data_IF_442538071787
#
_entry.id   IF_442538071787
#
_cell.length_a   1.000
_cell.length_b   1.000
_cell.length_c   1.000
_cell.angle_alpha   90.00
_cell.angle_beta   90.00
_cell.angle_gamma   90.00
#
_symmetry.space_group_name_H-M   'P 1'
#
loop_
_entity.id
_entity.type
_entity.pdbx_description
1 polymer ?
#
# COMPACT_ATOMS: atom_id res chain seq x y z
N UNK A 1 14.82 27.47 -35.58
CA UNK A 1 13.09 27.50 -34.82
C UNK A 1 12.89 26.58 -33.84
N UNK A 2 13.08 27.28 -32.36
CA UNK A 2 13.77 26.15 -31.46
C UNK A 2 12.45 26.68 -30.70
N UNK A 3 11.81 25.02 -30.45
CA UNK A 3 10.08 24.55 -29.77
C UNK A 3 10.68 25.26 -28.11
N UNK A 4 9.73 26.02 -27.14
CA UNK A 4 9.50 26.22 -26.05
C UNK A 4 9.72 25.23 -25.25
N UNK A 5 10.07 25.54 -24.08
CA UNK A 5 10.55 24.11 -22.99
C UNK A 5 9.70 24.44 -22.24
N UNK A 6 9.28 22.85 -21.70
CA UNK A 6 8.22 22.15 -20.81
C UNK A 6 8.43 22.60 -19.47
N UNK A 7 8.09 23.53 -18.94
CA UNK A 7 8.18 23.71 -17.45
C UNK A 7 7.88 22.22 -16.58
N UNK A 8 9.22 22.21 -16.05
CA UNK A 8 8.93 20.63 -15.09
C UNK A 8 8.46 21.06 -13.43
N UNK A 9 8.10 22.19 -13.62
CA UNK A 9 7.42 22.91 -12.22
C UNK A 9 6.31 22.22 -11.73
N UNK A 10 5.51 21.00 -12.05
CA UNK A 10 3.84 20.86 -11.44
C UNK A 10 3.86 19.88 -10.54
N UNK A 11 5.01 18.87 -10.83
CA UNK A 11 4.68 17.37 -9.87
C UNK A 11 5.52 17.74 -8.79
N UNK A 12 6.45 18.55 -8.67
CA UNK A 12 7.44 18.58 -7.16
C UNK A 12 6.42 18.97 -6.02
N UNK A 13 5.39 19.74 -6.10
CA UNK A 13 4.93 20.43 -5.27
C UNK A 13 3.00 19.45 -4.45
N UNK A 14 3.12 18.15 -5.43
CA UNK A 14 1.79 17.27 -5.18
C UNK A 14 2.51 16.77 -3.97
N UNK A 15 4.08 16.39 -3.44
CA UNK A 15 4.95 15.25 -2.90
C UNK A 15 5.46 16.44 -1.52
N UNK A 16 4.80 17.63 -1.01
CA UNK A 16 5.29 17.96 -0.20
C UNK A 16 6.41 17.55 0.49
N UNK A 17 7.51 18.45 1.07
CA UNK A 17 8.38 17.71 1.81
C UNK A 17 8.21 17.48 3.13
N UNK A 18 8.04 15.97 3.65
CA UNK A 18 7.59 15.52 4.75
C UNK A 18 8.49 13.92 4.57
N UNK A 19 9.15 13.59 3.64
CA UNK A 19 9.91 12.47 3.56
C UNK A 19 10.94 11.89 3.87
N UNK A 20 11.89 12.70 4.73
CA UNK A 20 13.10 12.69 4.78
C UNK A 20 12.87 12.20 6.25
N UNK A 21 11.85 11.49 7.20
CA UNK A 21 12.15 11.61 8.66
C UNK A 21 11.94 10.13 8.87
N UNK A 22 11.86 8.75 8.00
CA UNK A 22 11.45 7.48 8.09
C UNK A 22 12.61 6.45 8.16
N UNK A 23 13.11 6.79 7.34
CA UNK A 23 14.42 5.79 7.50
C UNK A 23 16.07 5.84 8.00
N UNK A 24 15.99 7.28 8.03
CA UNK A 24 17.56 7.46 9.10
C UNK A 24 17.52 8.14 10.31
N UNK A 25 16.16 8.68 11.21
CA UNK A 25 16.49 8.66 12.25
C UNK A 25 16.46 7.32 12.78
N UNK A 26 17.59 7.55 13.40
CA UNK A 26 17.58 6.80 15.72
C UNK A 26 16.51 7.48 16.01
N UNK A 27 14.95 6.75 16.14
CA UNK A 27 13.99 7.16 17.20
C UNK A 27 14.46 7.44 18.24
N UNK A 28 15.61 8.39 18.25
CA UNK A 28 15.17 9.09 19.84
C UNK A 28 13.79 9.35 20.72
N UNK A 29 13.00 8.32 20.31
CA UNK A 29 12.11 8.36 20.76
C UNK A 29 11.97 8.70 22.16
N UNK A 30 12.20 10.18 22.66
CA UNK A 30 11.40 10.54 24.64
C UNK A 30 10.42 10.06 24.81
N UNK A 31 9.95 8.84 24.64
CA UNK A 31 8.74 8.01 25.26
C UNK A 31 9.59 7.65 26.53
N UNK A 32 9.43 8.02 27.72
CA UNK A 32 9.46 6.94 28.88
C UNK A 32 9.29 5.89 28.81
N UNK A 33 10.01 4.87 29.23
CA UNK A 33 9.66 3.20 28.83
C UNK A 33 8.72 3.31 29.66
N UNK A 34 8.28 3.70 30.90
CA UNK A 34 7.22 3.55 31.51
C UNK A 34 5.72 3.22 30.86
N UNK A 35 6.19 4.38 30.01
CA UNK A 35 4.30 4.56 29.39
C UNK A 35 4.36 3.67 28.19
N UNK A 36 5.53 3.34 27.73
CA UNK A 36 5.38 2.13 26.48
C UNK A 36 5.11 0.98 27.04
N UNK A 37 5.34 0.34 28.91
CA UNK A 37 5.38 -0.83 29.36
C UNK A 37 3.46 -0.79 30.01
N UNK A 38 3.22 0.46 29.77
CA UNK A 38 1.46 0.89 30.36
C UNK A 38 0.97 -0.15 29.16
N UNK A 39 0.81 0.88 27.83
CA UNK A 39 0.27 0.65 26.71
C UNK A 39 0.53 -1.12 26.53
N UNK A 40 1.75 -1.84 26.45
CA UNK A 40 1.64 -2.78 25.98
C UNK A 40 0.90 -3.98 26.64
N UNK A 41 0.50 -3.45 28.57
CA UNK A 41 0.09 -4.44 29.35
C UNK A 41 -1.55 -4.17 29.61
N UNK A 42 -1.75 -3.20 28.79
CA UNK A 42 -3.81 -2.74 28.55
C UNK A 42 -3.95 -3.89 27.73
N UNK A 43 -4.55 -5.21 28.35
CA UNK A 43 -5.95 -5.89 27.61
C UNK A 43 -6.62 -5.22 26.73
N UNK A 44 -6.94 -5.03 25.33
CA UNK A 44 -7.96 -4.28 24.60
C UNK A 44 -9.57 -4.55 24.87
N UNK A 45 -10.06 -3.47 25.50
CA UNK A 45 -11.87 -3.57 25.63
C UNK A 45 -12.44 -4.43 24.87
N UNK A 46 -13.75 -4.84 25.12
CA UNK A 46 -14.43 -5.65 24.11
C UNK A 46 -14.74 -4.58 22.98
N UNK A 47 -14.67 -3.41 23.61
CA UNK A 47 -15.59 -2.23 21.82
C UNK A 47 -14.37 -2.13 21.04
N UNK A 48 -13.27 -2.41 21.85
CA UNK A 48 -11.85 -2.29 20.76
C UNK A 48 -11.57 -3.16 20.24
N UNK A 49 -11.96 -4.48 20.65
CA UNK A 49 -11.69 -5.57 19.71
C UNK A 49 -12.72 -5.48 18.50
N UNK A 50 -13.96 -5.38 18.89
CA UNK A 50 -14.66 -5.20 18.02
C UNK A 50 -14.71 -4.02 16.61
N UNK A 51 -14.12 -3.01 17.78
CA UNK A 51 -13.80 -2.15 16.32
C UNK A 51 -12.62 -2.18 15.57
N UNK A 52 -11.83 -3.30 15.97
CA UNK A 52 -11.04 -3.78 14.73
C UNK A 52 -10.92 -5.04 14.09
N UNK A 53 -12.08 -5.47 14.64
CA UNK A 53 -12.76 -6.65 14.28
C UNK A 53 -13.29 -5.91 12.84
N UNK A 54 -14.20 -4.85 12.78
CA UNK A 54 -14.86 -4.35 11.84
C UNK A 54 -13.97 -3.87 10.81
N UNK A 55 -12.61 -3.20 10.94
CA UNK A 55 -11.69 -2.64 10.19
C UNK A 55 -11.34 -3.58 9.50
N UNK A 56 -10.68 -4.95 10.42
CA UNK A 56 -10.30 -6.15 9.20
C UNK A 56 -11.08 -6.70 8.47
N UNK A 57 -12.26 -6.25 8.83
CA UNK A 57 -13.68 -7.18 7.43
C UNK A 57 -13.54 -6.03 6.77
N UNK A 58 -13.82 -4.89 7.14
CA UNK A 58 -13.89 -3.46 6.15
C UNK A 58 -12.53 -3.71 4.98
N UNK A 59 -11.31 -3.74 5.63
CA UNK A 59 -10.35 -3.57 4.92
C UNK A 59 -9.96 -4.70 3.68
N UNK A 60 -10.35 -5.78 3.81
CA UNK A 60 -10.50 -7.31 2.79
C UNK A 60 -11.65 -6.90 2.15
N UNK A 61 -13.32 -6.76 2.61
CA UNK A 61 -13.95 -6.92 1.40
C UNK A 61 -14.39 -5.24 0.61
N UNK A 62 -13.68 -4.31 1.09
CA UNK A 62 -13.37 -3.22 0.30
C UNK A 62 -12.16 -3.82 -1.17
N UNK A 63 -11.51 -4.52 -0.68
CA UNK A 63 -10.27 -4.65 -1.78
C UNK A 63 -10.83 -5.84 -2.84
N UNK A 64 -11.99 -6.62 -2.19
CA UNK A 64 -12.57 -7.58 -2.62
C UNK A 64 -13.78 -6.99 -3.64
N UNK A 65 -14.64 -6.29 -3.12
CA UNK A 65 -15.53 -5.57 -3.89
C UNK A 65 -16.07 -4.63 -4.32
N UNK A 66 -14.66 -3.86 -4.24
CA UNK A 66 -14.58 -2.40 -4.09
C UNK A 66 -15.73 -0.93 -3.32
N UNK A 67 -15.61 -0.11 -3.38
CA UNK A 67 -16.15 0.76 -2.46
C UNK A 67 -17.44 0.61 -2.46
N UNK A 68 -18.52 0.41 -3.06
CA UNK A 68 -19.57 0.23 -4.08
C UNK A 68 -20.68 -1.18 -3.73
N UNK A 69 -19.51 -2.31 -4.01
CA UNK A 69 -19.96 -3.42 -3.72
C UNK A 69 -20.43 -3.84 -2.39
N UNK A 70 -19.99 -3.29 -1.49
CA UNK A 70 -19.84 -3.28 0.18
C UNK A 70 -20.70 -2.32 0.93
N UNK A 71 -21.93 -2.90 1.58
CA UNK A 71 -22.93 -1.68 2.76
C UNK A 71 -22.40 -2.20 3.91
N UNK A 72 -22.19 -1.36 4.93
CA UNK A 72 -22.49 -0.87 6.01
C UNK A 72 -22.92 -2.58 6.54
N UNK A 73 -24.20 -3.01 6.34
CA UNK A 73 -24.66 -4.07 6.71
C UNK A 73 -23.96 -5.24 6.50
N UNK A 74 -23.25 -5.18 5.47
CA UNK A 74 -22.87 -6.43 4.96
C UNK A 74 -21.59 -6.90 5.79
N UNK A 75 -20.40 -5.89 5.92
CA UNK A 75 -19.23 -5.47 6.82
C UNK A 75 -19.77 -5.48 8.28
N UNK A 76 -21.08 -5.07 9.16
CA UNK A 76 -21.26 -5.29 10.30
C UNK A 76 -21.93 -6.55 10.35
N UNK A 77 -22.40 -7.76 9.11
CA UNK A 77 -23.09 -8.97 9.76
C UNK A 77 -21.52 -10.06 9.69
N UNK A 78 -20.56 -9.74 8.41
CA UNK A 78 -19.39 -10.50 8.08
C UNK A 78 -18.42 -10.53 9.66
N UNK A 79 -18.27 -9.43 10.31
CA UNK A 79 -18.08 -8.61 11.43
C UNK A 79 -18.48 -9.59 12.90
N UNK A 80 -19.58 -10.46 12.75
CA UNK A 80 -20.40 -11.14 13.86
C UNK A 80 -20.94 -10.14 14.53
N UNK A 81 -21.33 -8.92 14.32
CA UNK A 81 -22.24 -7.92 14.88
C UNK A 81 -23.64 -6.97 14.04
N UNK A 82 -23.99 -6.65 14.95
CA UNK A 82 -25.45 -5.85 14.30
C UNK A 82 -24.98 -4.73 13.55
N UNK A 83 -26.29 -4.54 12.34
CA UNK A 83 -26.23 -3.04 12.04
C UNK A 83 -25.88 -1.85 12.69
N UNK A 84 -27.11 -2.03 14.13
CA UNK A 84 -27.20 -1.03 14.71
C UNK A 84 -25.99 -0.42 15.83
N UNK A 85 -25.18 -1.32 16.03
CA UNK A 85 -23.89 -1.37 16.71
C UNK A 85 -22.59 -0.19 15.88
N UNK A 86 -23.03 -0.07 14.78
CA UNK A 86 -22.00 0.10 13.52
C UNK A 86 -21.78 1.98 14.21
N UNK A 87 -22.81 2.77 14.74
CA UNK A 87 -22.54 3.82 14.88
C UNK A 87 -21.69 4.14 16.39
N UNK A 88 -21.80 3.00 17.35
CA UNK A 88 -20.81 3.27 18.58
C UNK A 88 -19.38 3.27 18.31
N UNK A 89 -19.10 2.68 16.98
CA UNK A 89 -17.53 2.60 16.17
C UNK A 89 -17.41 3.25 15.09
N UNK A 90 -18.16 4.06 14.59
CA UNK A 90 -18.11 5.06 13.55
C UNK A 90 -18.60 6.36 13.20
N UNK A 91 -18.08 7.32 12.95
CA UNK A 91 -19.40 8.42 12.96
C UNK A 91 -20.00 8.66 11.26
N UNK A 92 -19.23 7.54 10.67
CA UNK A 92 -19.42 7.66 9.20
C UNK A 92 -19.42 6.40 7.99
N UNK A 93 -19.65 6.26 7.86
CA UNK A 93 -18.82 4.87 6.40
C UNK A 93 -17.46 5.37 6.07
N UNK A 94 -17.21 6.75 5.90
CA UNK A 94 -16.18 7.07 5.28
C UNK A 94 -15.27 6.91 6.20
N UNK A 95 -15.52 7.45 7.59
CA UNK A 95 -14.57 7.44 8.87
C UNK A 95 -13.85 5.51 8.69
N UNK A 96 -15.08 4.88 8.53
CA UNK A 96 -14.45 3.69 8.62
C UNK A 96 -13.89 3.13 7.04
N UNK A 97 -13.89 3.45 5.95
CA UNK A 97 -13.33 3.64 4.66
C UNK A 97 -12.02 3.86 5.15
N UNK A 98 -11.75 5.02 5.38
CA UNK A 98 -10.33 5.79 5.85
C UNK A 98 -9.60 4.73 6.90
N UNK A 99 -9.94 4.16 7.82
CA UNK A 99 -9.90 2.77 8.67
C UNK A 99 -9.20 1.63 8.31
N UNK A 100 -10.01 1.43 7.50
CA UNK A 100 -9.90 0.22 6.02
C UNK A 100 -8.66 0.21 5.74
N UNK A 101 -8.61 1.57 4.63
CA UNK A 101 -7.45 1.89 4.00
C UNK A 101 -6.28 1.91 4.41
N UNK A 102 -5.91 2.44 5.30
CA UNK A 102 -4.87 2.72 6.62
C UNK A 102 -4.40 1.21 7.30
N UNK A 103 -5.65 0.00 7.58
CA UNK A 103 -5.51 -1.07 7.97
C UNK A 103 -4.68 -2.33 6.59
N UNK A 104 -5.33 -1.67 5.34
CA UNK A 104 -4.87 -2.31 4.26
C UNK A 104 -3.40 -1.80 3.71
N UNK A 105 -3.46 -0.72 4.10
CA UNK A 105 -1.70 -0.11 3.50
C UNK A 105 -0.64 -0.89 4.65
N UNK A 106 -1.35 -0.77 5.88
CA UNK A 106 -0.34 -1.45 7.12
C UNK A 106 0.01 -3.11 6.81
N UNK A 107 -0.89 -4.02 6.60
CA UNK A 107 -0.80 -5.22 5.86
C UNK A 107 -0.18 -5.41 5.15
N UNK A 108 0.16 -4.90 4.12
CA UNK A 108 0.54 -4.56 2.62
C UNK A 108 1.80 -4.83 2.68
N UNK A 109 2.28 -3.54 3.34
CA UNK A 109 3.49 -3.06 4.26
C UNK A 109 4.10 -4.20 4.72
N UNK A 110 3.58 -4.96 5.52
CA UNK A 110 4.39 -5.87 6.55
C UNK A 110 4.54 -7.04 5.82
N UNK A 111 3.45 -7.43 4.98
CA UNK A 111 3.64 -8.65 3.96
C UNK A 111 4.84 -8.38 3.02
N UNK A 112 4.74 -7.04 2.19
CA UNK A 112 5.84 -6.38 1.33
C UNK A 112 6.83 -6.55 2.13
N UNK A 113 7.85 -5.93 3.64
CA UNK A 113 8.47 -6.11 3.83
C UNK A 113 8.80 -7.68 4.40
N UNK A 114 8.13 -8.38 5.08
CA UNK A 114 8.58 -9.69 5.30
C UNK A 114 8.68 -10.30 3.85
N UNK A 115 8.68 -10.19 3.13
CA UNK A 115 8.77 -10.73 1.60
C UNK A 115 9.86 -10.68 1.04
N UNK A 116 10.59 -9.13 1.25
CA UNK A 116 11.49 -8.41 0.52
C UNK A 116 12.56 -8.94 1.30
N UNK A 117 12.93 -9.14 3.20
CA UNK A 117 13.73 -9.83 4.05
C UNK A 117 14.03 -11.53 3.32
N UNK A 118 13.05 -11.70 3.03
CA UNK A 118 13.27 -13.00 2.93
C UNK A 118 14.11 -13.29 1.55
N UNK A 119 13.96 -12.43 0.29
CA UNK A 119 14.74 -12.67 -0.42
C UNK A 119 16.30 -12.21 -0.75
N UNK A 120 16.15 -11.29 0.13
CA UNK A 120 17.88 -10.58 0.67
C UNK A 120 18.28 -11.75 1.30
N UNK A 121 17.92 -12.46 2.33
CA UNK A 121 18.49 -13.47 3.30
C UNK A 121 18.88 -14.91 1.82
N UNK A 122 18.28 -14.66 0.82
CA UNK A 122 18.62 -15.29 -0.18
C UNK A 122 19.60 -14.93 -1.40
N UNK A 123 20.25 -13.41 -0.86
CA UNK A 123 21.04 -13.00 -2.13
C UNK A 123 20.55 -11.70 -3.01
N UNK A 124 21.04 -11.10 -3.53
CA UNK A 124 20.37 -10.07 -4.66
C UNK A 124 20.00 -8.46 -3.88
N UNK A 125 19.52 -7.62 -4.49
CA UNK A 125 19.49 -6.12 -4.29
C UNK A 125 17.88 -6.15 -4.14
N UNK A 126 17.85 -5.04 -3.08
CA UNK A 126 16.61 -4.57 -2.21
C UNK A 126 15.90 -4.18 -3.20
N UNK A 127 15.98 -3.95 -4.48
CA UNK A 127 15.12 -3.67 -5.48
C UNK A 127 14.71 -4.96 -6.45
N UNK A 128 15.41 -5.82 -6.52
CA UNK A 128 14.71 -7.27 -7.18
C UNK A 128 13.98 -7.97 -6.19
N UNK A 129 14.55 -7.70 -4.92
CA UNK A 129 13.37 -8.50 -3.91
C UNK A 129 12.08 -7.67 -3.64
N UNK A 130 11.83 -6.28 -4.01
CA UNK A 130 10.84 -5.41 -4.17
C UNK A 130 9.78 -5.87 -5.47
N UNK A 131 10.76 -5.76 -6.65
CA UNK A 131 10.01 -6.06 -7.25
C UNK A 131 9.32 -7.65 -7.28
N UNK A 132 10.29 -8.63 -7.23
CA UNK A 132 9.71 -10.28 -7.35
C UNK A 132 9.06 -10.59 -6.42
N UNK A 133 8.81 -9.87 -4.86
CA UNK A 133 7.39 -10.32 -3.80
C UNK A 133 6.19 -9.41 -4.11
N UNK A 134 6.30 -7.88 -4.75
CA UNK A 134 4.96 -7.53 -5.01
C UNK A 134 3.98 -7.88 -6.43
N UNK A 135 5.33 -8.47 -7.72
CA UNK A 135 4.45 -8.78 -8.85
C UNK A 135 4.72 -10.31 -8.74
N UNK A 136 4.97 -10.99 -7.65
CA UNK A 136 4.67 -12.31 -7.38
C UNK A 136 3.29 -13.15 -7.88
N UNK A 137 3.57 -14.21 -8.60
CA UNK A 137 1.94 -14.57 -9.22
C UNK A 137 0.67 -15.00 -8.11
N UNK A 138 1.14 -14.87 -7.18
CA UNK A 138 -0.26 -15.62 -5.71
C UNK A 138 -1.49 -13.82 -5.73
N UNK A 139 -0.39 -12.87 -6.25
CA UNK A 139 -1.25 -11.77 -5.64
C UNK A 139 -2.27 -11.71 -7.14
N UNK A 140 -2.02 -12.48 -8.43
CA UNK A 140 -3.08 -12.75 -9.20
C UNK A 140 -4.99 -12.96 -8.47
N UNK A 141 -4.90 -13.59 -7.54
CA UNK A 141 -5.81 -14.70 -6.73
C UNK A 141 -6.40 -13.83 -5.57
N UNK A 142 -5.08 -13.47 -4.78
CA UNK A 142 -5.18 -12.46 -3.35
C UNK A 142 -5.54 -11.24 -3.87
N UNK A 143 -6.71 -10.70 -4.02
CA UNK A 143 -7.10 -9.28 -4.12
C UNK A 143 -7.37 -8.93 -3.14
N UNK A 144 -7.82 -9.55 -1.60
CA UNK A 144 -8.50 -9.13 -0.54
C UNK A 144 -7.46 -8.84 0.46
N UNK A 145 -5.98 -9.50 0.17
CA UNK A 145 -4.54 -9.45 1.19
C UNK A 145 -3.66 -8.39 0.43
N UNK A 146 -3.98 -8.17 -0.99
CA UNK A 146 -3.08 -7.37 -1.59
C UNK A 146 -3.39 -5.83 -1.54
N UNK A 147 -2.37 -5.54 -2.68
CA UNK A 147 -1.91 -3.75 -2.64
C UNK A 147 -3.47 -3.37 -2.93
N UNK A 148 -3.75 -2.24 -2.15
CA UNK A 148 -5.05 -1.84 -1.65
C UNK A 148 -5.13 -0.43 -2.84
N UNK A 149 -3.71 0.39 -3.61
CA UNK A 149 -3.97 1.00 -4.86
C UNK A 149 -4.34 -0.05 -5.77
N UNK A 150 -3.65 -1.30 -6.21
CA UNK A 150 -3.82 -1.68 -7.21
C UNK A 150 -5.38 -2.48 -7.34
N UNK A 151 -6.01 -2.58 -6.04
CA UNK A 151 -7.59 -3.42 -6.36
C UNK A 151 -8.53 -1.64 -6.40
N UNK A 152 -8.29 -0.47 -6.12
CA UNK A 152 -9.26 0.34 -5.77
C UNK A 152 -8.46 1.82 -6.70
N UNK A 153 -7.51 1.69 -7.58
CA UNK A 153 -7.41 3.49 -7.82
C UNK A 153 -8.66 4.06 -8.44
N UNK A 154 -8.94 2.94 -9.77
CA UNK A 154 -9.86 3.63 -10.50
C UNK A 154 -11.45 3.81 -9.53
N UNK A 155 -11.58 3.59 -8.64
CA UNK A 155 -12.56 4.21 -7.90
C UNK A 155 -12.13 5.16 -6.88
N UNK A 156 -10.78 5.39 -6.67
CA UNK A 156 -10.76 5.90 -5.42
C UNK A 156 -11.23 7.60 -5.59
N UNK A 157 -10.96 7.87 -7.21
CA UNK A 157 -10.99 9.59 -7.38
C UNK A 157 -12.52 9.77 -6.97
N UNK A 158 -13.14 9.19 -7.01
CA UNK A 158 -15.05 9.03 -7.00
C UNK A 158 -15.19 9.14 -5.15
N UNK A 159 -14.39 9.12 -4.27
CA UNK A 159 -14.78 8.77 -2.54
C UNK A 159 -14.97 10.26 -2.39
N UNK A 160 -15.45 9.78 -1.41
CA UNK A 160 -15.26 11.60 -0.54
C UNK A 160 -13.99 12.09 0.40
N UNK A 161 -13.37 13.41 -0.01
CA UNK A 161 -12.36 14.10 0.26
C UNK A 161 -11.12 13.30 1.24
N UNK A 162 -11.75 12.79 2.42
CA UNK A 162 -11.33 12.41 3.62
C UNK A 162 -10.39 10.70 3.06
N UNK A 163 -11.47 10.03 2.37
CA UNK A 163 -11.22 8.80 1.80
C UNK A 163 -10.06 8.89 0.63
N UNK A 164 -10.29 9.76 -0.01
CA UNK A 164 -9.63 10.50 -1.06
C UNK A 164 -8.02 10.76 -0.76
N UNK A 165 -8.35 11.61 0.46
CA UNK A 165 -6.99 11.74 0.94
C UNK A 165 -5.76 11.15 1.79
N UNK A 166 -6.52 9.64 1.87
CA UNK A 166 -6.04 8.77 2.39
C UNK A 166 -5.08 7.61 1.18
N UNK A 167 -5.93 7.72 0.14
CA UNK A 167 -5.67 7.08 -0.91
C UNK A 167 -3.88 7.80 -1.11
N UNK A 168 -4.20 9.43 -1.22
CA UNK A 168 -3.07 10.03 -1.71
C UNK A 168 -1.60 9.57 -0.91
N UNK A 169 -2.07 9.35 0.33
CA UNK A 169 -1.38 9.04 1.17
C UNK A 169 -0.35 7.80 1.31
N UNK A 170 -1.46 6.31 0.34
CA UNK A 170 -1.00 5.23 -0.01
C UNK A 170 -0.06 5.56 -0.55
N UNK A 171 -0.78 5.98 -1.88
CA UNK A 171 0.42 6.20 -3.00
C UNK A 171 1.75 6.79 -2.88
N UNK A 172 1.80 7.54 -2.12
CA UNK A 172 2.56 8.33 -1.68
C UNK A 172 3.71 7.45 -1.53
N UNK A 173 2.98 6.51 -0.30
CA UNK A 173 4.22 5.53 0.56
C UNK A 173 4.60 4.79 -0.34
N UNK A 174 3.60 4.21 -1.24
CA UNK A 174 4.04 3.50 -2.50
C UNK A 174 5.44 3.79 -3.21
N UNK A 175 5.52 5.11 -3.71
CA UNK A 175 6.50 5.64 -4.43
C UNK A 175 7.96 5.87 -3.53
N UNK A 176 7.61 5.92 -2.54
CA UNK A 176 8.99 6.00 -1.18
C UNK A 176 9.21 4.78 -1.08
N UNK A 177 8.54 3.77 -0.93
CA UNK A 177 8.62 2.50 -0.58
C UNK A 177 9.69 2.19 -2.00
N UNK A 178 9.58 2.26 -3.21
CA UNK A 178 9.92 2.45 -4.56
C UNK A 178 11.01 3.06 -4.39
N UNK A 179 11.24 4.14 -4.22
CA UNK A 179 12.85 5.40 -4.21
C UNK A 179 13.82 4.60 -3.40
N UNK A 180 13.41 4.14 -2.09
CA UNK A 180 14.33 3.75 -1.04
C UNK A 180 14.59 2.04 -1.23
N UNK A 181 14.17 1.73 -2.65
CA UNK A 181 14.79 0.08 -3.00
C UNK A 181 15.16 0.57 -4.42
N UNK A 182 15.33 1.57 -5.17
CA UNK A 182 16.61 2.07 -6.34
C UNK A 182 17.60 2.33 -5.94
N UNK A 183 18.48 1.52 -6.90
CA UNK A 183 19.88 1.97 -7.06
C UNK A 183 20.07 3.33 -6.51
N UNK A 184 21.03 3.69 -6.30
CA UNK A 184 22.16 5.25 -5.95
C UNK A 184 21.97 5.78 -7.28
N UNK A 185 21.88 7.10 -7.37
CA UNK A 185 21.32 7.91 -8.58
C UNK A 185 20.78 7.53 -8.95
N UNK A 186 19.49 6.24 -8.87
CA UNK A 186 17.86 6.92 -10.41
C UNK A 186 17.66 8.13 -9.76
N UNK A 187 16.98 8.79 -11.25
CA UNK A 187 16.21 9.87 -11.04
C UNK A 187 15.00 10.11 -9.81
N UNK A 188 14.60 11.06 -9.33
CA UNK A 188 13.31 11.04 -8.66
C UNK A 188 11.92 10.15 -9.45
N UNK A 189 12.20 11.23 -10.55
CA UNK A 189 10.75 10.32 -11.41
C UNK A 189 10.74 9.20 -11.51
N UNK A 190 11.84 8.45 -11.96
CA UNK A 190 11.33 6.54 -12.02
C UNK A 190 11.07 6.04 -11.04
N UNK A 191 10.90 6.71 -9.61
CA UNK A 191 9.80 5.85 -8.89
C UNK A 191 9.00 5.63 -8.80
N UNK A 192 8.37 7.16 -9.53
CA UNK A 192 6.85 7.03 -9.59
C UNK A 192 6.95 6.03 -10.93
N UNK A 193 7.32 5.79 -12.19
CA UNK A 193 7.68 4.96 -13.20
C UNK A 193 7.65 3.61 -13.07
N UNK A 194 8.37 3.11 -12.45
CA UNK A 194 7.82 1.83 -11.52
C UNK A 194 6.66 1.59 -10.34
N UNK A 195 6.64 2.59 -9.50
CA UNK A 195 5.25 2.11 -9.25
C UNK A 195 4.36 1.90 -9.88
N UNK A 196 3.95 3.00 -10.83
CA UNK A 196 2.64 3.00 -11.79
C UNK A 196 2.91 1.50 -13.14
N UNK A 197 4.02 1.41 -13.20
CA UNK A 197 4.53 0.27 -13.80
C UNK A 197 3.75 -1.12 -13.25
N UNK A 198 4.16 -1.12 -11.53
CA UNK A 198 4.38 -2.39 -10.75
C UNK A 198 2.62 -2.77 -10.08
N UNK A 199 1.89 -1.44 -9.94
CA UNK A 199 0.38 -1.43 -9.81
C UNK A 199 -0.59 -1.62 -11.17
N UNK A 200 -0.11 -1.33 -12.09
CA UNK A 200 -0.67 -1.45 -13.54
C UNK A 200 -0.47 -2.75 -14.09
N UNK A 201 0.82 -3.29 -14.35
CA UNK A 201 1.04 -4.89 -14.07
C UNK A 201 0.24 -5.68 -13.42
N UNK A 202 0.04 -5.68 -12.02
CA UNK A 202 -0.72 -6.20 -11.23
C UNK A 202 -2.38 -6.37 -11.70
N UNK A 203 -2.62 -5.07 -11.99
CA UNK A 203 -4.17 -5.16 -12.40
C UNK A 203 -4.43 -5.19 -13.84
N UNK A 204 -3.78 -5.33 -14.41
CA UNK A 204 -3.70 -5.82 -15.74
C UNK A 204 -3.92 -7.93 -15.87
N UNK A 205 -2.84 -8.14 -14.89
CA UNK A 205 -2.93 -9.53 -14.70
C UNK A 205 -3.97 -10.12 -13.61
N UNK A 206 -4.39 -9.32 -13.04
CA UNK A 206 -5.82 -9.75 -12.53
C UNK A 206 -6.87 -9.54 -13.37
N UNK A 207 -7.02 -8.86 -14.16
CA UNK A 207 -8.33 -8.78 -15.28
C UNK A 207 -7.84 -9.28 -16.52
N UNK A 208 -7.05 -9.90 -16.54
CA UNK A 208 -6.59 -11.20 -17.95
C UNK A 208 -6.72 -12.85 -17.08
N UNK A 209 -6.39 -13.06 -16.05
CA UNK A 209 -6.86 -14.39 -15.03
C UNK A 209 -5.18 -15.04 -15.28
N UNK A 210 -5.41 -16.01 -14.05
CA UNK A 210 -4.36 -16.72 -14.10
C UNK A 210 -3.50 -17.32 -14.82
N UNK A 211 -3.48 -17.45 -16.05
CA UNK A 211 -2.76 -17.77 -17.18
C UNK A 211 -1.93 -16.58 -17.51
N UNK A 212 -2.81 -15.84 -18.31
CA UNK A 212 -2.35 -14.65 -19.00
C UNK A 212 -1.33 -13.55 -18.13
N UNK A 213 -2.23 -13.50 -16.57
CA UNK A 213 -1.75 -12.59 -16.15
C UNK A 213 -0.04 -12.86 -15.16
N UNK A 214 0.29 -14.47 -15.20
CA UNK A 214 1.39 -14.45 -14.87
C UNK A 214 2.23 -14.01 -16.36
N UNK A 215 1.75 -14.33 -17.23
CA UNK A 215 2.74 -14.25 -18.18
C UNK A 215 3.10 -12.22 -18.11
N UNK A 216 2.11 -11.65 -18.23
CA UNK A 216 2.13 -10.05 -17.92
C UNK A 216 3.36 -9.61 -16.33
N UNK A 217 3.09 -10.34 -15.74
CA UNK A 217 3.72 -10.38 -14.38
C UNK A 217 5.61 -10.55 -14.74
N UNK A 218 5.46 -11.56 -15.15
CA UNK A 218 6.79 -12.22 -15.49
C UNK A 218 7.98 -11.59 -16.42
N UNK A 219 6.90 -10.83 -17.25
CA UNK A 219 7.90 -9.66 -18.34
C UNK A 219 8.07 -8.55 -17.73
N UNK A 220 7.27 -8.38 -16.59
CA UNK A 220 6.89 -6.96 -16.32
C UNK A 220 8.39 -7.28 -15.35
N UNK A 221 8.31 -8.37 -14.37
CA UNK A 221 9.48 -8.32 -13.65
C UNK A 221 10.70 -8.26 -14.30
N UNK A 222 10.47 -9.15 -15.57
CA UNK A 222 12.01 -9.48 -16.01
C UNK A 222 12.70 -7.45 -16.79
N UNK A 223 11.74 -7.19 -17.15
CA UNK A 223 11.75 -5.40 -17.74
C UNK A 223 12.24 -5.06 -16.94
N UNK A 224 11.45 -4.77 -15.70
CA UNK A 224 12.21 -3.70 -14.25
C UNK A 224 13.70 -4.07 -13.95
N UNK A 225 13.84 -5.66 -13.91
CA UNK A 225 14.98 -6.05 -13.12
C UNK A 225 15.77 -5.71 -14.07
N UNK A 226 16.15 -6.15 -15.81
CA UNK A 226 16.72 -5.37 -16.38
C UNK A 226 17.07 -4.29 -16.57
N UNK A 227 16.28 -2.93 -15.88
CA UNK A 227 16.69 -1.85 -16.39
C UNK A 227 17.11 -1.18 -15.36
N UNK A 228 16.89 -1.69 -14.10
CA UNK A 228 16.94 -0.98 -12.38
C UNK A 228 17.76 -1.69 -11.72
N UNK A 229 18.15 -3.28 -12.29
CA UNK A 229 19.02 -4.09 -11.30
C UNK A 229 20.31 -3.92 -11.68
N UNK A 230 21.21 -3.01 -11.49
CA UNK A 230 22.22 -2.94 -11.74
C UNK A 230 23.00 -3.19 -10.90
N UNK A 231 23.85 -3.83 -10.10
CA UNK A 231 24.93 -4.56 -9.03
C UNK A 231 25.67 -3.37 -9.39
N UNK A 232 25.84 -2.54 -8.64
CA UNK A 232 27.06 -1.36 -8.76
C UNK A 232 28.46 -2.15 -8.48
N UNK A 233 29.14 -3.01 -9.30
CA UNK A 233 30.78 -3.35 -8.75
C UNK A 233 31.80 -2.48 -8.71
N UNK A 234 31.38 -1.48 -7.56
CA UNK A 234 32.28 -0.75 -6.94
C UNK A 234 33.21 -1.42 -5.53
#
# INVERSE_FOLDING_TARGET
>A
MVAPGIRTGGLFDIFGSTAAGWFGARLTLKYDARNICIMMMRTPTRKELSHHRIVDVAARTVRRAGYRGVGVADIMKEAGLTHGGFYAHFESRDAMLVEAMQRAGQDNLVSLSDGIERRLRQGGTRFRALIETYLHDTHIERTEDGCVIAALASEMTRQHEAVLDEARRRIAAMVDLVRAALPSGAADCEAVVVASTMIGALQLARTLGAKAGRAVLAQTRRSLIERYDHIDHR
#
